data_IF_805100157056
#
_entry.id   IF_805100157056
#
_cell.length_a   1.000
_cell.length_b   1.000
_cell.length_c   1.000
_cell.angle_alpha   90.00
_cell.angle_beta   90.00
_cell.angle_gamma   90.00
#
_symmetry.space_group_name_H-M   'P 1'
#
loop_
_entity.id
_entity.type
_entity.pdbx_description
1 polymer ?
#
# COMPACT_ATOMS: atom_id res chain seq x y z
N UNK A 1 -32.64 72.08 -60.99
CA UNK A 1 -31.08 71.42 -60.71
C UNK A 1 -31.57 70.61 -59.65
N UNK A 2 -32.60 71.31 -58.96
CA UNK A 2 -32.77 70.48 -57.50
C UNK A 2 -33.21 68.74 -57.73
N UNK A 3 -34.26 68.73 -58.28
CA UNK A 3 -34.92 66.92 -58.39
C UNK A 3 -33.90 66.36 -58.89
N UNK A 4 -32.50 66.97 -59.92
CA UNK A 4 -31.29 65.74 -60.23
C UNK A 4 -30.47 65.00 -59.02
N UNK A 5 -30.42 65.98 -58.05
CA UNK A 5 -29.67 66.02 -57.10
C UNK A 5 -30.16 64.91 -55.81
N UNK A 6 -31.46 64.97 -55.73
CA UNK A 6 -32.20 64.46 -54.88
C UNK A 6 -32.17 63.06 -55.39
N UNK A 7 -32.09 62.65 -56.77
CA UNK A 7 -32.60 61.37 -57.66
C UNK A 7 -31.01 60.75 -57.16
N UNK A 8 -30.14 61.57 -57.73
CA UNK A 8 -28.55 60.73 -57.41
C UNK A 8 -28.56 60.50 -55.90
N UNK A 9 -28.51 61.16 -54.98
CA UNK A 9 -29.10 61.36 -53.37
C UNK A 9 -29.91 59.57 -53.07
N UNK A 10 -31.00 59.43 -53.93
CA UNK A 10 -31.76 57.97 -53.37
C UNK A 10 -30.97 56.96 -54.35
N UNK A 11 -30.52 57.07 -55.16
CA UNK A 11 -29.39 55.80 -56.18
C UNK A 11 -28.45 55.32 -55.39
N UNK A 12 -27.19 56.67 -54.92
CA UNK A 12 -26.73 56.40 -53.56
C UNK A 12 -26.88 55.67 -52.53
N UNK A 13 -28.11 55.68 -51.67
CA UNK A 13 -28.70 55.57 -50.78
C UNK A 13 -28.88 53.90 -51.03
N UNK A 14 -29.71 53.81 -51.71
CA UNK A 14 -30.17 52.35 -52.05
C UNK A 14 -28.68 51.56 -52.72
N UNK A 15 -28.06 51.73 -53.36
CA UNK A 15 -26.34 51.14 -53.55
C UNK A 15 -25.90 51.08 -52.13
N UNK A 16 -25.49 52.01 -51.56
CA UNK A 16 -25.29 51.96 -49.97
C UNK A 16 -26.12 50.76 -49.02
N UNK A 17 -27.38 50.03 -49.26
CA UNK A 17 -28.23 49.58 -48.32
C UNK A 17 -27.91 47.94 -49.15
N UNK A 18 -28.08 47.89 -50.51
CA UNK A 18 -27.45 46.95 -50.99
C UNK A 18 -26.46 46.10 -50.71
N UNK A 19 -24.98 46.81 -50.81
CA UNK A 19 -23.87 46.33 -50.65
C UNK A 19 -23.93 46.14 -49.15
N UNK A 20 -24.97 46.61 -47.95
CA UNK A 20 -24.85 46.42 -46.90
C UNK A 20 -25.28 44.84 -46.57
N UNK A 21 -26.46 44.51 -47.64
CA UNK A 21 -26.97 43.40 -47.37
C UNK A 21 -25.70 41.89 -48.19
N UNK A 22 -24.81 42.19 -48.41
CA UNK A 22 -24.37 41.11 -48.92
C UNK A 22 -23.18 40.98 -47.64
N UNK A 23 -22.48 42.28 -46.86
CA UNK A 23 -21.89 41.79 -45.97
C UNK A 23 -22.63 41.14 -44.63
N UNK A 24 -23.69 41.59 -44.69
CA UNK A 24 -24.63 40.74 -43.71
C UNK A 24 -24.72 39.65 -43.56
N UNK A 25 -25.30 39.07 -44.89
CA UNK A 25 -25.51 37.65 -45.20
C UNK A 25 -23.56 36.64 -45.14
N UNK A 26 -22.89 37.29 -45.48
CA UNK A 26 -21.38 36.82 -45.16
C UNK A 26 -21.23 36.25 -43.34
N UNK A 27 -21.22 37.65 -42.86
CA UNK A 27 -21.04 37.70 -41.39
C UNK A 27 -22.11 36.33 -40.78
N UNK A 28 -23.39 36.31 -40.73
CA UNK A 28 -23.99 35.25 -40.53
C UNK A 28 -24.06 33.74 -40.80
N UNK A 29 -23.51 33.79 -42.45
CA UNK A 29 -22.18 32.33 -42.39
C UNK A 29 -21.33 31.93 -41.50
N UNK A 30 -20.84 32.72 -41.60
CA UNK A 30 -19.22 32.71 -40.46
C UNK A 30 -19.62 32.46 -39.13
N UNK A 31 -20.62 33.05 -39.08
CA UNK A 31 -21.06 32.61 -36.92
C UNK A 31 -21.95 31.30 -37.25
N UNK A 32 -22.36 30.87 -38.25
CA UNK A 32 -23.18 29.47 -37.80
C UNK A 32 -22.15 28.47 -38.47
N UNK A 33 -21.21 28.76 -38.99
CA UNK A 33 -19.90 27.95 -39.34
C UNK A 33 -19.23 27.79 -37.96
N UNK A 34 -19.13 28.43 -37.20
CA UNK A 34 -18.25 29.18 -36.00
C UNK A 34 -19.11 28.28 -35.36
N UNK A 35 -20.37 28.12 -35.04
CA UNK A 35 -21.00 27.60 -33.75
C UNK A 35 -21.01 26.22 -34.35
N UNK A 36 -20.99 25.50 -35.48
CA UNK A 36 -20.86 24.00 -35.44
C UNK A 36 -19.41 23.70 -35.27
N UNK A 37 -18.56 24.22 -35.42
CA UNK A 37 -17.12 24.34 -35.19
C UNK A 37 -16.91 24.08 -33.63
N UNK A 38 -17.71 24.95 -32.57
CA UNK A 38 -17.55 25.03 -31.34
C UNK A 38 -18.56 24.10 -30.78
N UNK A 39 -19.68 23.48 -31.66
CA UNK A 39 -20.40 22.53 -30.94
C UNK A 39 -19.80 20.93 -30.89
N UNK A 40 -18.97 20.90 -32.00
CA UNK A 40 -17.84 19.52 -32.16
C UNK A 40 -17.08 19.53 -31.65
N UNK A 41 -16.29 20.74 -31.00
CA UNK A 41 -15.15 21.12 -29.99
C UNK A 41 -15.85 20.69 -28.46
N UNK A 42 -17.05 21.40 -28.06
CA UNK A 42 -17.70 20.87 -26.69
C UNK A 42 -17.92 19.34 -26.88
N UNK A 43 -18.29 18.40 -28.05
CA UNK A 43 -18.34 17.23 -27.83
C UNK A 43 -16.93 16.55 -27.90
N UNK A 44 -16.15 16.90 -28.46
CA UNK A 44 -14.89 16.30 -28.36
C UNK A 44 -14.19 16.22 -26.96
N UNK A 45 -14.33 17.75 -26.76
CA UNK A 45 -13.86 17.69 -25.19
C UNK A 45 -14.70 17.10 -23.87
N UNK A 46 -15.92 17.04 -24.17
CA UNK A 46 -17.25 15.82 -23.34
C UNK A 46 -16.53 14.40 -23.18
N UNK A 47 -16.70 14.37 -24.46
CA UNK A 47 -15.82 12.56 -25.18
C UNK A 47 -14.81 12.45 -24.32
N UNK A 48 -13.37 13.39 -24.19
CA UNK A 48 -12.44 13.21 -23.80
C UNK A 48 -12.40 13.56 -22.01
N UNK A 49 -13.54 14.43 -21.78
CA UNK A 49 -13.82 14.22 -20.23
C UNK A 49 -14.29 12.99 -19.49
N UNK A 50 -15.19 12.02 -20.03
CA UNK A 50 -16.07 10.99 -20.04
C UNK A 50 -14.24 10.15 -19.94
N UNK A 51 -13.92 9.91 -21.16
CA UNK A 51 -13.05 8.95 -21.12
C UNK A 51 -11.27 8.98 -20.34
N UNK A 52 -11.16 10.08 -20.18
CA UNK A 52 -9.85 10.29 -18.92
C UNK A 52 -11.13 10.06 -17.86
N UNK A 53 -12.36 10.59 -17.19
CA UNK A 53 -12.40 9.92 -15.84
C UNK A 53 -12.78 8.70 -16.14
N UNK A 54 -12.93 7.50 -16.57
CA UNK A 54 -13.22 6.62 -16.91
C UNK A 54 -11.70 5.97 -16.51
N UNK A 55 -10.73 6.37 -17.08
CA UNK A 55 -9.37 5.91 -16.92
C UNK A 55 -8.86 6.52 -15.40
N UNK A 56 -9.25 6.97 -15.11
CA UNK A 56 -8.93 7.34 -13.86
C UNK A 56 -9.59 6.65 -12.42
N UNK A 57 -11.02 6.53 -13.14
CA UNK A 57 -11.36 5.05 -11.98
C UNK A 57 -11.17 3.86 -12.45
N UNK A 58 -10.90 3.34 -13.44
CA UNK A 58 -10.17 2.39 -13.65
C UNK A 58 -8.99 1.97 -12.77
N UNK A 59 -7.83 3.25 -12.86
CA UNK A 59 -6.54 3.01 -12.48
C UNK A 59 -6.64 3.09 -10.92
N UNK A 60 -7.59 4.38 -10.43
CA UNK A 60 -7.84 4.02 -9.05
C UNK A 60 -8.42 2.79 -8.42
N UNK A 61 -9.67 2.20 -8.84
CA UNK A 61 -9.66 0.40 -8.26
C UNK A 61 -9.01 -0.62 -8.88
N UNK A 62 -8.05 -0.39 -9.51
CA UNK A 62 -6.48 -1.13 -9.89
C UNK A 62 -5.97 -0.97 -8.44
N UNK A 63 -5.49 0.30 -8.23
CA UNK A 63 -4.81 0.68 -7.26
C UNK A 63 -4.97 0.18 -6.31
N UNK A 64 -6.16 0.56 -5.60
CA UNK A 64 -6.82 0.03 -3.84
C UNK A 64 -7.02 -1.27 -4.05
N UNK A 65 -7.46 -1.98 -5.30
CA UNK A 65 -7.28 -3.89 -4.76
C UNK A 65 -5.85 -3.93 -4.47
N UNK A 66 -4.79 -3.51 -5.08
CA UNK A 66 -3.07 -3.56 -5.09
C UNK A 66 -3.01 -3.12 -3.35
N UNK A 67 -3.46 -2.49 -3.06
CA UNK A 67 -2.78 -1.92 -1.87
C UNK A 67 -3.19 -2.75 -0.87
N UNK A 68 -5.16 -3.13 -0.86
CA UNK A 68 -5.48 -4.11 0.12
C UNK A 68 -5.11 -5.55 0.15
N UNK A 69 -4.31 -6.02 -1.17
CA UNK A 69 -4.09 -7.26 -1.14
C UNK A 69 -2.26 -7.34 -0.64
N UNK A 70 -1.80 -5.75 -0.60
CA UNK A 70 -0.39 -5.67 0.12
C UNK A 70 -0.55 -5.51 1.18
N UNK A 71 -1.71 -4.86 1.66
CA UNK A 71 -1.88 -4.89 3.54
C UNK A 71 -2.47 -6.56 3.91
N UNK A 72 -3.03 -6.88 3.24
CA UNK A 72 -3.74 -8.40 3.73
C UNK A 72 -2.62 -9.20 3.61
N UNK A 73 -1.63 -9.22 3.04
CA UNK A 73 -0.52 -9.90 2.86
C UNK A 73 0.35 -9.14 3.94
N UNK A 74 0.99 -8.31 4.59
CA UNK A 74 1.05 -7.74 5.61
C UNK A 74 0.71 -8.13 7.15
N UNK A 75 -1.01 -8.06 7.23
CA UNK A 75 -1.51 -8.81 8.31
C UNK A 75 -1.27 -10.01 8.46
N UNK A 76 -1.16 -10.80 7.44
CA UNK A 76 -1.28 -12.24 7.21
C UNK A 76 0.30 -12.80 8.27
N UNK A 77 1.43 -11.72 7.51
CA UNK A 77 2.96 -12.12 7.71
C UNK A 77 2.67 -11.45 9.69
N UNK A 78 2.42 -10.67 9.64
CA UNK A 78 1.90 -10.22 11.07
C UNK A 78 1.65 -10.97 11.93
N UNK A 79 0.27 -11.33 11.52
CA UNK A 79 -0.17 -12.65 12.39
C UNK A 79 0.26 -14.32 12.03
N UNK A 80 1.40 -14.47 11.09
CA UNK A 80 2.49 -15.35 11.42
C UNK A 80 3.51 -15.06 12.30
N UNK A 81 3.96 -13.84 12.29
CA UNK A 81 5.27 -13.63 13.68
C UNK A 81 4.38 -13.40 15.00
N UNK A 82 3.23 -13.29 15.06
CA UNK A 82 2.80 -13.32 16.30
C UNK A 82 2.57 -14.68 16.79
N UNK A 83 2.16 -15.36 15.75
CA UNK A 83 1.64 -17.17 15.73
C UNK A 83 2.87 -17.88 16.04
N UNK A 84 4.09 -17.45 15.80
CA UNK A 84 5.33 -17.92 16.11
C UNK A 84 5.69 -17.44 17.28
N UNK A 85 5.77 -16.55 17.99
CA UNK A 85 6.27 -16.00 19.09
C UNK A 85 5.50 -16.55 20.12
N UNK A 86 4.00 -16.28 19.81
CA UNK A 86 3.55 -17.02 20.97
C UNK A 86 3.64 -19.20 21.12
N UNK A 87 4.07 -19.59 19.45
CA UNK A 87 4.64 -20.79 19.87
C UNK A 87 5.56 -21.32 20.72
N UNK A 88 6.58 -20.36 20.45
CA UNK A 88 8.36 -19.87 21.01
C UNK A 88 7.88 -20.00 22.44
N UNK A 89 6.86 -19.42 22.84
CA UNK A 89 7.03 -19.29 24.15
C UNK A 89 6.26 -20.17 24.83
N UNK A 90 5.44 -21.18 23.89
CA UNK A 90 4.59 -21.98 24.70
C UNK A 90 5.86 -23.32 24.32
N UNK A 91 6.79 -23.44 23.53
CA UNK A 91 7.51 -24.51 23.29
C UNK A 91 8.58 -24.46 24.35
N UNK A 92 9.28 -23.25 24.92
CA UNK A 92 10.46 -22.72 25.85
C UNK A 92 9.52 -23.77 27.09
N UNK A 93 8.30 -23.60 27.18
CA UNK A 93 7.51 -24.28 29.08
C UNK A 93 7.58 -25.52 28.74
N UNK A 94 7.26 -26.52 27.38
CA UNK A 94 6.91 -28.02 27.31
C UNK A 94 8.15 -28.55 27.22
N UNK A 95 9.31 -27.74 26.30
CA UNK A 95 10.73 -28.49 25.81
C UNK A 95 11.58 -28.64 27.38
N UNK A 96 11.59 -27.18 28.03
CA UNK A 96 12.51 -26.99 29.26
C UNK A 96 11.99 -27.99 30.12
N UNK A 97 10.60 -28.73 30.06
CA UNK A 97 10.35 -29.34 31.36
C UNK A 97 10.90 -30.94 31.97
N UNK A 98 11.56 -31.88 30.53
CA UNK A 98 12.46 -33.07 30.72
C UNK A 98 13.92 -32.68 30.91
N UNK A 99 14.71 -31.66 30.17
CA UNK A 99 15.68 -30.79 30.94
C UNK A 99 15.71 -30.51 32.29
N UNK A 100 15.33 -29.76 32.90
CA UNK A 100 15.13 -29.57 34.32
C UNK A 100 15.07 -30.94 34.99
N UNK A 101 14.38 -31.54 35.09
CA UNK A 101 13.92 -33.30 35.88
C UNK A 101 15.40 -33.98 35.53
N UNK A 102 15.90 -33.89 34.50
CA UNK A 102 17.24 -34.70 34.31
C UNK A 102 18.19 -33.82 35.14
N UNK A 103 18.46 -32.64 35.24
CA UNK A 103 19.53 -32.11 36.01
C UNK A 103 19.05 -32.48 37.56
N UNK A 104 18.15 -32.29 38.03
CA UNK A 104 17.71 -32.44 39.32
C UNK A 104 17.95 -34.09 39.76
N UNK A 105 18.08 -35.07 38.82
CA UNK A 105 17.87 -36.29 39.08
C UNK A 105 19.43 -37.04 39.48
N UNK A 106 20.46 -35.84 38.57
CA UNK A 106 21.69 -36.23 38.55
C UNK A 106 22.69 -35.39 40.07
N UNK A 107 21.51 -34.26 40.17
CA UNK A 107 22.45 -33.77 41.77
C UNK A 107 22.38 -34.84 43.03
N UNK A 108 20.65 -35.23 42.64
CA UNK A 108 20.27 -36.57 44.02
C UNK A 108 21.09 -37.54 43.98
N UNK A 109 21.90 -37.71 42.30
CA UNK A 109 22.55 -38.84 42.67
C UNK A 109 23.77 -38.93 42.65
N UNK A 110 24.58 -37.97 42.88
CA UNK A 110 26.11 -37.20 42.71
C UNK A 110 25.53 -36.86 44.74
N UNK A 111 24.57 -36.50 45.47
CA UNK A 111 24.23 -36.04 46.74
C UNK A 111 24.77 -37.55 47.62
N UNK A 112 24.03 -38.85 47.25
CA UNK A 112 23.83 -39.96 47.46
C UNK A 112 25.27 -40.49 47.23
N UNK A 113 25.74 -40.49 46.43
CA UNK A 113 27.54 -40.71 45.65
C UNK A 113 28.39 -40.31 46.80
N UNK A 114 28.21 -38.93 47.30
CA UNK A 114 29.20 -38.28 48.19
C UNK A 114 28.47 -38.49 49.38
N UNK A 115 27.66 -39.04 50.11
CA UNK A 115 27.34 -39.80 51.57
C UNK A 115 28.02 -40.86 51.45
N UNK A 116 27.68 -41.22 50.51
CA UNK A 116 28.05 -43.08 50.61
C UNK A 116 30.02 -42.95 50.62
N UNK A 117 30.27 -42.12 50.04
CA UNK A 117 32.05 -41.81 49.78
C UNK A 117 32.47 -41.32 51.24
N UNK A 118 31.84 -40.91 51.78
CA UNK A 118 32.09 -39.85 52.77
C UNK A 118 31.46 -40.77 54.08
N UNK A 119 31.21 -41.91 54.34
CA UNK A 119 30.75 -42.69 55.14
C UNK A 119 31.50 -43.76 55.16
N UNK A 120 32.23 -44.00 53.75
CA UNK A 120 33.31 -45.37 53.72
C UNK A 120 34.57 -44.75 54.12
N UNK A 121 34.92 -43.55 53.64
CA UNK A 121 36.14 -43.04 53.65
C UNK A 121 36.49 -42.83 55.47
N UNK A 122 35.21 -42.21 56.43
CA UNK A 122 35.37 -42.34 57.64
C UNK A 122 35.49 -43.40 58.13
N UNK A 123 35.32 -44.81 57.78
CA UNK A 123 35.73 -46.21 57.90
C UNK A 123 36.97 -46.65 57.40
N UNK A 124 37.16 -46.13 56.42
CA UNK A 124 38.62 -46.96 55.75
C UNK A 124 39.60 -45.67 56.04
N UNK A 125 40.83 -45.33 56.51
CA UNK A 125 41.43 -44.54 56.84
C UNK A 125 42.93 -44.39 55.16
N UNK A 126 43.08 -45.76 54.55
CA UNK A 126 43.28 -45.68 53.68
C UNK A 126 42.27 -44.47 52.75
N UNK A 127 41.37 -44.90 52.49
CA UNK A 127 40.40 -44.59 51.28
C UNK A 127 40.03 -42.75 51.35
N UNK A 128 40.23 -42.34 52.55
CA UNK A 128 40.23 -41.00 52.76
C UNK A 128 41.24 -39.79 52.42
N UNK A 129 42.46 -40.73 51.92
CA UNK A 129 43.55 -40.16 51.61
C UNK A 129 43.55 -40.29 50.29
N UNK A 130 43.16 -41.04 49.68
CA UNK A 130 43.27 -41.54 47.79
C UNK A 130 41.98 -39.62 48.01
N UNK A 131 40.58 -40.05 48.40
CA UNK A 131 40.03 -38.92 48.00
C UNK A 131 40.36 -37.61 48.44
N UNK A 132 41.19 -37.42 49.29
CA UNK A 132 42.15 -35.72 49.79
C UNK A 132 42.48 -35.48 48.79
N UNK A 133 43.53 -36.64 47.97
CA UNK A 133 44.36 -36.01 46.81
C UNK A 133 43.31 -36.39 45.55
N UNK A 134 42.22 -36.66 45.27
CA UNK A 134 41.40 -36.20 44.19
C UNK A 134 40.62 -34.58 44.25
N UNK A 135 40.71 -33.99 45.60
CA UNK A 135 39.69 -32.85 45.83
C UNK A 135 38.69 -33.03 45.81
N UNK A 136 38.22 -34.16 46.42
CA UNK A 136 36.25 -34.54 46.57
C UNK A 136 36.16 -34.23 48.24
N UNK A 137 37.01 -33.52 48.92
CA UNK A 137 37.19 -32.84 50.40
C UNK A 137 37.79 -31.74 50.38
#
# INVERSE_FOLDING_TARGET
>A
MYTNKILICLFVIVVLFLASGSVFAQTQKDIQEIKERLARLEERVSGLDKGLNKRIDDLDNKLSKRIDDLANLLYVILAGMFALVGFVIWDRRTALAPAIRKSRDLEEREEKLERALKEFAMKNPEMRDILKNLGLF
#
